data_IF_460746160989
#
_entry.id   IF_460746160989
#
_cell.length_a   1.000
_cell.length_b   1.000
_cell.length_c   1.000
_cell.angle_alpha   90.00
_cell.angle_beta   90.00
_cell.angle_gamma   90.00
#
_symmetry.space_group_name_H-M   'P 1'
#
loop_
_entity.id
_entity.type
_entity.pdbx_description
1 polymer ?
#
# COMPACT_ATOMS: atom_id res chain seq x y z
N UNK A 1 15.63 -9.96 -10.42
CA UNK A 1 15.35 -10.28 -9.38
C UNK A 1 14.30 -9.65 -8.40
N UNK A 2 13.53 -9.95 -7.55
CA UNK A 2 12.36 -8.94 -6.76
C UNK A 2 13.00 -8.72 -5.26
N UNK A 3 12.88 -8.01 -4.26
CA UNK A 3 12.97 -8.02 -3.09
C UNK A 3 11.47 -7.05 -2.66
N UNK A 4 10.35 -7.28 -1.59
CA UNK A 4 9.98 -6.83 -0.61
C UNK A 4 10.28 -6.29 0.80
N UNK A 5 10.04 -4.97 0.86
CA UNK A 5 10.50 -4.59 2.34
C UNK A 5 9.21 -3.85 2.72
N UNK A 6 8.08 -4.41 3.67
CA UNK A 6 7.42 -4.21 4.58
C UNK A 6 7.42 -3.76 5.92
N UNK A 7 7.08 -1.90 6.27
CA UNK A 7 7.57 -1.38 7.41
C UNK A 7 6.53 -0.64 8.06
N UNK A 8 6.56 -0.79 9.31
CA UNK A 8 5.67 -0.04 9.95
C UNK A 8 5.94 1.46 10.20
N UNK A 9 6.12 1.97 9.38
CA UNK A 9 6.69 3.39 9.63
C UNK A 9 5.51 4.35 9.27
N UNK A 10 6.32 5.78 9.50
CA UNK A 10 5.22 7.54 8.15
C UNK A 10 5.75 7.13 7.29
N UNK A 11 4.94 7.88 6.21
CA UNK A 11 5.69 8.32 5.13
C UNK A 11 6.61 9.03 5.04
N UNK A 12 7.14 9.47 5.39
CA UNK A 12 8.39 10.76 5.92
C UNK A 12 9.71 9.22 6.30
N UNK A 13 9.27 8.68 7.02
CA UNK A 13 10.28 7.12 7.39
C UNK A 13 10.36 6.25 6.22
N UNK A 14 9.34 6.10 5.65
CA UNK A 14 9.18 5.18 4.71
C UNK A 14 10.10 5.89 3.33
N UNK A 15 10.01 7.25 3.15
CA UNK A 15 11.44 7.72 1.96
C UNK A 15 12.90 7.79 3.08
N UNK A 16 12.86 8.49 3.86
CA UNK A 16 14.24 7.74 4.54
C UNK A 16 14.78 6.54 4.15
N UNK A 17 14.29 5.64 4.27
CA UNK A 17 14.42 4.29 4.31
C UNK A 17 14.78 3.96 2.82
N UNK A 18 13.91 4.25 1.70
CA UNK A 18 14.40 4.87 0.42
C UNK A 18 15.52 5.41 -0.35
N UNK A 19 16.00 6.37 0.68
CA UNK A 19 16.75 7.32 0.33
C UNK A 19 18.49 6.32 0.84
N UNK A 20 18.32 6.00 1.99
CA UNK A 20 19.80 5.21 2.45
C UNK A 20 19.77 3.65 1.42
N UNK A 21 18.41 2.94 1.51
CA UNK A 21 18.68 2.13 -0.11
C UNK A 21 19.64 2.44 -0.66
N UNK A 22 19.05 3.48 -1.58
CA UNK A 22 19.53 3.97 -3.29
C UNK A 22 21.55 4.14 -2.27
N UNK A 23 21.47 5.01 -1.70
CA UNK A 23 23.12 5.08 -0.87
C UNK A 23 23.56 3.46 -1.14
N UNK A 24 22.68 2.69 -0.22
CA UNK A 24 24.02 1.24 0.10
C UNK A 24 23.78 0.34 -1.28
N UNK A 25 23.03 0.79 -2.43
CA UNK A 25 22.83 -0.09 -3.37
C UNK A 25 24.18 0.18 -4.06
N UNK A 26 23.81 1.35 -4.30
CA UNK A 26 25.27 2.40 -5.17
C UNK A 26 26.39 2.20 -4.77
N UNK A 27 26.73 1.80 -3.19
CA UNK A 27 27.57 1.57 -2.81
C UNK A 27 28.30 0.03 -2.65
N UNK A 28 26.88 -0.73 -3.23
CA UNK A 28 27.25 -2.32 -3.70
C UNK A 28 27.61 -2.94 -4.67
N UNK A 29 27.55 -1.38 -5.88
CA UNK A 29 27.85 -1.67 -6.75
C UNK A 29 26.43 -1.20 -8.09
N UNK A 30 25.51 -1.13 -7.79
CA UNK A 30 24.61 -0.68 -8.68
C UNK A 30 25.12 0.22 -9.29
N UNK A 31 24.95 0.26 -11.10
CA UNK A 31 24.92 1.27 -11.76
C UNK A 31 24.58 2.40 -12.26
N UNK A 32 22.98 1.78 -11.82
CA UNK A 32 21.83 3.05 -11.97
C UNK A 32 20.76 2.70 -10.83
N UNK A 33 20.13 3.77 -10.01
CA UNK A 33 19.22 3.58 -9.34
C UNK A 33 18.13 4.32 -9.42
N UNK A 34 17.09 3.80 -10.27
CA UNK A 34 15.63 4.57 -10.00
C UNK A 34 14.52 4.69 -9.54
N UNK A 35 14.30 5.35 -8.99
CA UNK A 35 13.06 5.75 -7.73
C UNK A 35 12.00 6.02 -8.58
N UNK A 36 10.71 4.96 -8.39
CA UNK A 36 9.53 5.43 -8.84
C UNK A 36 8.11 5.02 -7.89
N UNK A 37 8.07 6.69 -7.42
CA UNK A 37 7.04 6.71 -6.54
C UNK A 37 5.58 6.29 -6.98
N UNK A 38 4.92 5.49 -6.29
CA UNK A 38 3.59 5.42 -6.39
C UNK A 38 2.60 5.50 -5.66
N UNK A 39 3.06 6.45 -4.26
CA UNK A 39 1.88 6.55 -3.30
C UNK A 39 0.67 7.25 -3.49
N UNK A 40 0.83 8.14 -4.94
CA UNK A 40 -0.54 8.78 -5.72
C UNK A 40 -1.90 7.82 -5.70
N UNK A 41 -1.18 6.29 -5.98
CA UNK A 41 -2.56 5.45 -5.70
C UNK A 41 -2.89 5.68 -7.06
N UNK A 42 -2.25 6.45 -8.37
CA UNK A 42 -2.90 6.17 -9.92
C UNK A 42 -2.78 4.78 -10.68
N UNK A 43 -2.18 3.75 -10.00
CA UNK A 43 -2.12 2.47 -10.84
C UNK A 43 -3.33 1.66 -9.62
N UNK A 44 -4.72 1.56 -10.00
CA UNK A 44 -5.14 0.86 -9.56
C UNK A 44 -5.48 0.79 -7.74
N UNK A 45 -5.26 1.88 -7.32
CA UNK A 45 -4.74 1.89 -6.08
C UNK A 45 -3.85 1.31 -5.19
N UNK A 46 -3.02 1.01 -5.86
CA UNK A 46 -2.03 0.04 -5.68
C UNK A 46 -0.47 1.90 -5.28
N UNK A 47 -0.28 1.36 -3.83
CA UNK A 47 1.06 2.63 -3.80
C UNK A 47 2.23 1.24 -2.42
N UNK A 48 3.19 2.08 -2.91
CA UNK A 48 4.58 1.77 -2.76
C UNK A 48 5.88 2.71 -3.36
N UNK A 49 6.54 2.46 -2.72
CA UNK A 49 8.28 3.07 -3.81
C UNK A 49 8.89 1.91 -4.31
N UNK A 50 8.92 1.81 -5.66
CA UNK A 50 10.10 1.05 -6.43
C UNK A 50 11.03 1.45 -6.30
N UNK A 51 12.34 0.71 -6.12
CA UNK A 51 13.60 1.09 -6.31
C UNK A 51 14.29 -0.03 -7.47
N UNK A 52 14.15 0.67 -8.90
CA UNK A 52 14.84 -0.45 -10.01
C UNK A 52 16.22 -0.01 -10.01
N UNK A 53 16.88 -1.22 -9.66
CA UNK A 53 18.42 -1.21 -9.81
C UNK A 53 18.90 -2.04 -11.00
N UNK A 54 20.44 -1.49 -11.40
CA UNK A 54 20.77 -2.09 -12.44
C UNK A 54 22.10 -2.10 -11.89
N UNK A 55 22.49 -3.43 -12.00
CA UNK A 55 24.01 -3.82 -11.87
C UNK A 55 24.43 -4.62 -13.12
N UNK A 56 25.80 -5.15 -12.94
CA UNK A 56 26.41 -5.71 -14.21
C UNK A 56 25.69 -6.77 -14.58
N UNK A 57 25.18 -7.82 -13.22
CA UNK A 57 24.73 -8.92 -13.42
C UNK A 57 23.29 -9.25 -13.69
N UNK A 58 22.91 -7.83 -14.00
CA UNK A 58 21.28 -7.59 -14.34
C UNK A 58 20.56 -6.73 -13.74
N UNK A 59 18.69 -7.10 -13.67
CA UNK A 59 17.93 -6.04 -13.03
C UNK A 59 17.63 -6.71 -11.52
N UNK A 60 17.62 -5.60 -10.39
CA UNK A 60 16.55 -6.32 -9.71
C UNK A 60 15.24 -5.19 -9.21
N UNK A 61 14.47 -5.76 -8.49
CA UNK A 61 13.09 -4.19 -8.48
C UNK A 61 13.28 -4.83 -6.45
N UNK A 62 13.13 -3.53 -5.97
CA UNK A 62 13.01 -3.46 -4.16
C UNK A 62 11.70 -2.63 -4.38
N UNK A 63 10.83 -2.93 -3.49
CA UNK A 63 9.34 -2.48 -3.31
C UNK A 63 9.33 -1.93 -1.57
N UNK A 64 9.31 -0.66 -1.45
CA UNK A 64 9.23 -0.68 0.01
C UNK A 64 7.75 -0.20 0.35
N UNK A 65 7.39 -0.62 1.00
CA UNK A 65 5.49 -0.43 1.83
C UNK A 65 5.30 -0.26 3.00
N UNK A 66 4.46 0.97 3.56
CA UNK A 66 4.24 0.83 4.58
C UNK A 66 3.77 -0.40 5.32
N UNK A 67 3.40 -0.86 6.08
CA UNK A 67 2.30 -2.08 6.90
C UNK A 67 1.14 -1.96 6.06
N UNK A 68 0.32 -1.16 6.23
CA UNK A 68 -1.21 -0.66 5.56
C UNK A 68 -1.23 -1.05 3.73
N UNK A 69 0.05 -0.28 3.27
CA UNK A 69 0.37 -0.18 1.86
C UNK A 69 0.47 -2.08 1.45
N UNK A 70 1.16 -2.59 2.51
CA UNK A 70 1.37 -3.84 1.84
C UNK A 70 -0.09 -4.87 2.21
N UNK A 71 -0.72 -4.81 3.06
CA UNK A 71 -1.95 -5.52 3.47
C UNK A 71 -2.62 -5.57 2.56
N UNK A 72 -2.89 -3.82 1.90
CA UNK A 72 -4.35 -4.02 0.81
C UNK A 72 -3.31 -4.51 -0.35
N UNK A 73 -2.16 -4.15 -0.48
CA UNK A 73 -1.33 -5.09 -2.12
C UNK A 73 -1.77 -6.76 -1.44
N UNK A 74 -1.50 -7.07 -0.71
CA UNK A 74 -1.75 -8.85 -0.70
C UNK A 74 -2.97 -9.66 -0.85
N UNK A 75 -3.89 -8.10 0.00
CA UNK A 75 -5.86 -8.53 -0.23
C UNK A 75 -5.88 -8.44 -1.90
N UNK A 76 -5.39 -7.06 -2.37
CA UNK A 76 -5.42 -7.21 -4.00
C UNK A 76 -5.27 -7.97 -4.81
N UNK A 77 -4.25 -8.54 -4.44
CA UNK A 77 -3.75 -9.86 -5.17
C UNK A 77 -4.34 -10.85 -4.95
N UNK A 78 -4.78 -11.20 -3.72
CA UNK A 78 -5.99 -12.54 -3.36
C UNK A 78 -7.15 -11.94 -4.52
N UNK A 79 -7.52 -11.10 -4.60
CA UNK A 79 -8.60 -10.61 -5.29
C UNK A 79 -8.56 -10.99 -7.06
N UNK A 80 -7.44 -10.39 -7.24
CA UNK A 80 -6.92 -10.64 -8.42
C UNK A 80 -6.55 -11.96 -9.00
N UNK A 81 -6.13 -13.03 -8.12
CA UNK A 81 -6.37 -14.27 -8.69
C UNK A 81 -7.58 -14.53 -8.48
N UNK A 82 -8.27 -14.31 -8.01
CA UNK A 82 -9.89 -15.02 -7.76
C UNK A 82 -10.77 -14.26 -9.05
N UNK A 83 -10.51 -13.09 -9.03
CA UNK A 83 -11.68 -12.78 -10.48
C UNK A 83 -10.80 -12.30 -11.72
N UNK A 84 -9.43 -12.51 -11.60
CA UNK A 84 -9.00 -12.21 -12.68
C UNK A 84 -7.36 -11.36 -12.73
N UNK A 85 -6.60 -11.12 -13.36
CA UNK A 85 -5.40 -10.36 -13.07
C UNK A 85 -5.42 -9.04 -13.80
N UNK A 86 -6.95 -8.85 -14.59
CA UNK A 86 -7.06 -7.76 -15.64
C UNK A 86 -7.70 -6.55 -14.80
N UNK A 87 -8.33 -6.77 -13.08
CA UNK A 87 -8.21 -6.10 -12.20
C UNK A 87 -7.17 -4.82 -11.69
N UNK A 88 -6.00 -5.06 -12.12
CA UNK A 88 -4.99 -4.51 -11.88
C UNK A 88 -5.01 -3.43 -12.68
N UNK A 89 -5.79 -2.83 -13.84
CA UNK A 89 -5.78 -2.44 -14.67
C UNK A 89 -6.81 -1.79 -14.59
N UNK A 90 -7.99 -1.92 -14.12
CA UNK A 90 -9.31 -1.29 -14.04
C UNK A 90 -8.67 0.17 -13.00
N UNK A 91 -9.08 0.92 -13.54
CA UNK A 91 -9.25 2.36 -13.05
C UNK A 91 -11.06 1.93 -12.48
N UNK A 92 -11.29 3.29 -11.32
CA UNK A 92 -12.60 3.03 -10.65
C UNK A 92 -13.95 3.82 -11.84
N UNK A 93 -14.03 4.19 -13.00
CA UNK A 93 -14.10 4.70 -13.30
C UNK A 93 -15.01 3.81 -14.76
N UNK A 94 -13.68 2.77 -14.99
CA UNK A 94 -13.41 1.59 -16.05
C UNK A 94 -14.05 0.15 -15.76
N UNK A 95 -14.39 -0.05 -14.26
CA UNK A 95 -14.69 -1.59 -14.34
C UNK A 95 -16.25 -2.07 -14.73
N UNK A 96 -16.71 -1.19 -15.75
CA UNK A 96 -17.95 -1.80 -16.52
C UNK A 96 -17.88 -2.61 -17.41
N UNK A 97 -18.51 -4.02 -16.84
CA UNK A 97 -18.60 -4.61 -18.27
C UNK A 97 -17.82 -6.11 -18.61
N UNK A 98 -16.65 -6.08 -17.57
CA UNK A 98 -15.57 -7.60 -16.99
C UNK A 98 -15.48 -8.32 -15.41
N UNK A 99 -17.01 -7.50 -14.79
CA UNK A 99 -16.41 -8.21 -13.84
C UNK A 99 -18.16 -8.78 -13.11
N UNK A 100 -18.68 -9.66 -12.26
CA UNK A 100 -20.04 -9.27 -11.70
C UNK A 100 -20.43 -8.49 -11.07
N UNK A 101 -21.78 -8.26 -10.21
CA UNK A 101 -21.84 -6.86 -9.92
C UNK A 101 -21.31 -6.87 -8.60
N UNK A 102 -20.98 -8.12 -7.93
CA UNK A 102 -20.79 -8.43 -6.72
C UNK A 102 -19.16 -8.22 -6.76
N UNK A 103 -18.33 -8.61 -7.57
CA UNK A 103 -16.57 -8.42 -7.87
C UNK A 103 -16.46 -7.30 -8.33
N UNK A 104 -17.61 -6.23 -8.65
CA UNK A 104 -17.37 -4.90 -8.83
C UNK A 104 -17.13 -3.89 -7.57
N UNK A 105 -18.35 -4.68 -7.02
CA UNK A 105 -18.38 -3.87 -5.63
C UNK A 105 -17.26 -3.93 -4.71
N UNK A 106 -16.80 -5.42 -4.61
CA UNK A 106 -15.97 -5.82 -3.84
C UNK A 106 -14.45 -4.55 -4.18
N UNK A 107 -14.11 -4.92 -5.46
CA UNK A 107 -13.08 -3.54 -6.54
C UNK A 107 -12.80 -2.56 -5.49
N UNK A 108 -14.49 -2.08 -6.10
CA UNK A 108 -14.40 -0.72 -5.56
C UNK A 108 -14.42 -0.39 -3.84
N UNK A 109 -15.04 -1.32 -3.15
CA UNK A 109 -14.35 -0.91 -2.20
C UNK A 109 -12.62 -1.13 -1.69
N UNK A 110 -12.11 -2.26 -2.22
CA UNK A 110 -10.73 -2.33 -2.61
C UNK A 110 -10.38 -0.78 -2.57
N UNK A 111 -10.48 0.14 -3.46
CA UNK A 111 -9.94 1.41 -4.57
C UNK A 111 -10.51 2.00 -3.21
N UNK A 112 -11.43 2.37 -2.42
CA UNK A 112 -11.93 2.66 -1.37
C UNK A 112 -10.76 2.90 -0.53
N UNK A 113 -10.61 1.83 0.38
CA UNK A 113 -9.84 1.13 0.77
C UNK A 113 -8.48 2.14 1.21
N UNK A 114 -7.95 1.79 -0.25
CA UNK A 114 -6.95 2.41 -0.86
C UNK A 114 -6.50 4.09 -0.83
N UNK A 115 -7.80 4.93 -1.11
CA UNK A 115 -7.90 6.25 -0.55
C UNK A 115 -7.70 6.34 1.07
N UNK A 116 -8.47 5.84 1.61
CA UNK A 116 -8.74 6.32 2.71
C UNK A 116 -7.17 5.87 3.57
N UNK A 117 -6.45 4.56 3.27
CA UNK A 117 -4.95 4.41 4.01
C UNK A 117 -4.11 5.79 3.42
N UNK A 118 -4.48 6.25 2.31
CA UNK A 118 -3.88 7.30 2.12
C UNK A 118 -3.83 8.73 2.90
N UNK A 119 -4.77 8.93 3.66
CA UNK A 119 -5.61 10.19 3.90
C UNK A 119 -4.74 9.26 5.71
N UNK A 120 -4.99 8.16 6.44
CA UNK A 120 -4.46 7.84 7.33
C UNK A 120 -3.03 8.12 7.87
N UNK A 121 -2.54 7.70 6.56
CA UNK A 121 -0.67 7.19 6.51
C UNK A 121 -0.20 9.22 6.04
N UNK A 122 -1.07 10.08 5.75
CA UNK A 122 -0.72 11.28 5.07
C UNK A 122 -0.70 12.67 6.84
N UNK A 123 -2.14 12.29 7.83
CA UNK A 123 -2.68 12.58 9.53
C UNK A 123 -1.54 11.97 10.78
N UNK A 124 -1.11 10.49 9.47
CA UNK A 124 -0.12 10.10 10.81
C UNK A 124 1.30 10.49 10.77
N UNK A 125 1.42 10.93 9.63
CA UNK A 125 3.25 11.45 9.39
C UNK A 125 2.74 12.55 9.90
N UNK A 126 1.96 13.41 9.32
CA UNK A 126 1.77 15.01 10.36
C UNK A 126 1.64 15.23 11.08
N UNK A 127 0.81 14.32 12.11
CA UNK A 127 1.32 14.26 13.57
C UNK A 127 2.14 13.73 13.95
N UNK A 128 2.98 13.55 13.64
CA UNK A 128 4.46 13.07 14.25
C UNK A 128 5.86 14.00 13.42
N UNK A 129 5.12 14.86 12.86
CA UNK A 129 6.01 15.87 12.37
C UNK A 129 6.20 17.20 12.99
N UNK A 130 4.79 17.48 14.17
CA UNK A 130 4.22 18.42 15.08
C UNK A 130 4.88 18.59 16.49
N UNK A 131 5.94 19.57 16.90
CA UNK A 131 6.24 19.50 18.58
C UNK A 131 5.24 19.76 19.55
N UNK A 132 5.34 19.23 20.21
CA UNK A 132 3.81 19.11 21.26
C UNK A 132 4.47 21.05 21.99
N UNK A 133 3.19 21.86 21.82
CA UNK A 133 2.72 22.77 22.49
C UNK A 133 1.85 22.87 23.46
N UNK A 134 1.73 23.50 24.45
CA UNK A 134 0.45 23.13 25.47
C UNK A 134 -0.63 23.18 24.70
N UNK A 135 -1.12 24.26 24.11
CA UNK A 135 -2.77 24.39 23.21
C UNK A 135 -3.04 23.60 22.09
N UNK A 136 -1.76 23.41 21.51
CA UNK A 136 -1.95 22.17 20.52
C UNK A 136 -2.22 20.67 20.62
N UNK A 137 -2.17 20.42 21.78
CA UNK A 137 -2.52 19.25 22.48
C UNK A 137 -3.82 18.66 22.38
N UNK A 138 -5.17 18.87 22.73
CA UNK A 138 -6.30 18.74 23.39
C UNK A 138 -6.92 17.94 21.27
N UNK A 139 -6.51 19.35 20.17
CA UNK A 139 -6.67 18.65 19.06
C UNK A 139 -5.83 17.78 18.35
N UNK A 140 -4.86 17.88 18.50
CA UNK A 140 -3.83 16.78 18.76
C UNK A 140 -4.20 15.68 18.16
N UNK A 141 -4.16 15.13 20.29
CA UNK A 141 -4.77 13.94 20.64
C UNK A 141 -6.37 13.80 20.22
N UNK A 142 -7.45 14.68 19.40
CA UNK A 142 -8.16 13.80 19.49
C UNK A 142 -7.93 13.33 17.90
N UNK A 143 -7.25 14.33 16.80
CA UNK A 143 -7.03 13.54 15.49
C UNK A 143 -6.37 12.52 15.41
N UNK A 144 -5.25 12.30 16.44
CA UNK A 144 -4.42 11.08 16.86
C UNK A 144 -5.02 9.30 17.09
N UNK A 145 -6.10 9.84 18.18
CA UNK A 145 -7.40 8.90 18.31
C UNK A 145 -8.03 8.51 16.95
N UNK A 146 -8.58 9.34 15.98
CA UNK A 146 -9.52 9.37 15.31
C UNK A 146 -8.64 8.51 14.08
N UNK A 147 -7.55 9.00 13.85
CA UNK A 147 -7.00 8.29 13.10
C UNK A 147 -6.12 6.82 13.36
N UNK A 148 -5.71 6.49 14.49
CA UNK A 148 -5.82 5.02 15.09
C UNK A 148 -6.83 4.37 15.39
N UNK A 149 -8.25 4.86 15.29
CA UNK A 149 -9.76 4.15 14.93
C UNK A 149 -10.02 3.74 13.89
N UNK A 150 -9.69 4.93 12.60
CA UNK A 150 -9.95 4.66 11.66
C UNK A 150 -8.80 3.39 11.47
N UNK A 151 -7.69 3.62 10.89
CA UNK A 151 -6.54 2.65 11.08
C UNK A 151 -6.64 0.74 11.66
N UNK A 152 -7.28 1.03 12.68
CA UNK A 152 -7.93 0.04 13.04
C UNK A 152 -9.18 -0.85 12.20
N UNK A 153 -10.30 0.28 11.58
CA UNK A 153 -11.62 -0.24 11.28
C UNK A 153 -10.52 -1.05 9.58
N UNK A 154 -9.71 0.00 9.20
CA UNK A 154 -9.13 -0.46 7.57
C UNK A 154 -8.60 -1.87 7.74
N UNK A 155 -7.61 -2.03 8.74
CA UNK A 155 -7.09 -3.61 9.55
C UNK A 155 -7.90 -4.49 9.32
N UNK A 156 -8.89 -3.97 10.40
CA UNK A 156 -10.26 -5.21 10.47
C UNK A 156 -10.45 -5.34 8.92
N UNK A 157 -11.26 -4.72 8.26
CA UNK A 157 -12.19 -4.87 6.81
C UNK A 157 -10.87 -5.39 5.58
N UNK A 158 -9.81 -5.36 5.74
CA UNK A 158 -8.79 -6.25 4.94
C UNK A 158 -8.75 -7.20 5.85
N UNK A 159 -8.70 -7.78 6.80
CA UNK A 159 -8.36 -9.03 7.57
C UNK A 159 -9.78 -10.02 7.21
N UNK A 160 -10.91 -9.65 7.32
CA UNK A 160 -12.05 -10.05 6.87
C UNK A 160 -12.42 -10.26 5.45
N UNK A 161 -11.75 -9.47 4.64
CA UNK A 161 -11.61 -9.50 3.21
C UNK A 161 -11.02 -10.31 2.83
N UNK A 162 -9.42 -10.98 3.53
CA UNK A 162 -8.72 -11.91 2.97
C UNK A 162 -9.37 -12.81 3.68
N UNK A 163 -9.67 -12.96 4.67
CA UNK A 163 -10.60 -14.60 5.21
C UNK A 163 -11.30 -15.01 4.04
N UNK A 164 -12.39 -13.91 3.61
CA UNK A 164 -13.07 -14.47 2.38
C UNK A 164 -12.67 -14.94 1.20
N UNK A 165 -11.32 -14.06 0.54
CA UNK A 165 -11.06 -14.51 -0.18
C UNK A 165 -10.13 -15.97 -0.27
N UNK A 166 -9.42 -16.64 0.83
CA UNK A 166 -9.30 -17.52 1.35
C UNK A 166 -10.30 -19.23 1.01
N UNK A 167 -11.25 -18.19 2.23
CA UNK A 167 -12.63 -19.54 1.79
C UNK A 167 -13.01 -19.74 0.51
N UNK A 168 -13.05 -18.78 -0.41
CA UNK A 168 -13.86 -18.77 -2.06
C UNK A 168 -12.52 -19.60 -2.78
N UNK A 169 -11.23 -19.63 -2.29
CA UNK A 169 -9.69 -20.15 -2.91
C UNK A 169 -10.05 -21.78 -2.44
N UNK A 170 -10.39 -21.94 -1.20
CA UNK A 170 -10.95 -23.18 -0.90
C UNK A 170 -12.10 -23.81 -1.61
N UNK A 171 -13.03 -23.37 -1.41
CA UNK A 171 -14.25 -23.70 -1.90
C UNK A 171 -14.10 -23.96 -3.31
N UNK A 172 -12.92 -23.71 -4.37
CA UNK A 172 -13.00 -24.07 -5.49
C UNK A 172 -11.93 -24.84 -5.87
N UNK A 173 -11.01 -25.29 -5.26
CA UNK A 173 -10.31 -26.45 -4.49
C UNK A 173 -11.19 -28.11 -4.46
N UNK A 174 -12.17 -28.00 -4.43
CA UNK A 174 -12.86 -28.90 -3.93
C UNK A 174 -13.82 -29.78 -5.11
#
# INVERSE_FOLDING_TARGET
>A
AGARLDCDVTLTHQRCIVDELCDLFTECGATRVDIKDLRDGSHSGYRAIHLHLRFPAGFAEVQVRTALQSHWANVYESAADIFGRHIRYLHEENCQGSLSPEEEIIVKLLHVLSKYISQVEKERDECSSVHPSDDLDYNMKHRQKITFELESDIQTTLDELEELFRKVRESRRK
#
